data_IF_622909513516
#
_entry.id   IF_622909513516
#
_cell.length_a   1.000
_cell.length_b   1.000
_cell.length_c   1.000
_cell.angle_alpha   90.00
_cell.angle_beta   90.00
_cell.angle_gamma   90.00
#
_symmetry.space_group_name_H-M   'P 1'
#
loop_
_entity.id
_entity.type
_entity.pdbx_description
1 polymer ?
#
# COMPACT_ATOMS: atom_id res chain seq x y z
N UNK A 1 3.37 13.54 10.68
CA UNK A 1 3.87 11.97 10.32
C UNK A 1 3.82 12.44 8.56
N UNK A 2 5.25 11.56 7.18
CA UNK A 2 5.40 12.34 6.28
C UNK A 2 5.06 10.61 5.79
N UNK A 3 4.28 10.76 5.01
CA UNK A 3 3.60 9.50 4.00
C UNK A 3 4.14 9.40 2.58
N UNK A 4 4.99 8.75 2.37
CA UNK A 4 5.18 7.91 1.45
C UNK A 4 3.73 7.31 0.45
N UNK A 5 3.99 7.60 -1.18
CA UNK A 5 3.30 6.87 -1.65
C UNK A 5 4.06 5.77 -2.82
N UNK A 6 3.82 4.89 -2.64
CA UNK A 6 4.11 3.57 -3.78
C UNK A 6 3.02 3.16 -4.37
N UNK A 7 3.38 3.54 -6.02
CA UNK A 7 2.31 2.82 -6.80
C UNK A 7 1.87 3.75 -8.10
N UNK A 8 1.34 3.47 -9.05
CA UNK A 8 1.03 4.28 -10.22
C UNK A 8 1.44 5.45 -10.23
N UNK A 9 1.85 6.27 -10.73
CA UNK A 9 2.51 7.67 -11.30
C UNK A 9 2.06 8.39 -12.26
N UNK A 10 1.60 7.55 -13.28
CA UNK A 10 0.86 8.12 -14.72
C UNK A 10 1.77 9.36 -15.58
N UNK A 11 2.82 10.04 -14.83
CA UNK A 11 3.28 11.09 -15.54
C UNK A 11 4.31 11.19 -15.56
N UNK A 12 5.02 10.14 -15.19
CA UNK A 12 6.67 9.72 -15.28
C UNK A 12 7.09 8.36 -16.20
N UNK A 13 6.19 8.17 -17.36
CA UNK A 13 7.21 6.92 -18.07
C UNK A 13 6.66 5.60 -17.88
N UNK A 14 5.22 5.84 -17.33
CA UNK A 14 4.38 4.50 -16.71
C UNK A 14 5.04 3.70 -16.01
N UNK A 15 4.45 2.74 -14.91
CA UNK A 15 4.63 2.09 -13.60
C UNK A 15 5.05 2.60 -12.11
N UNK A 16 5.35 1.59 -11.45
CA UNK A 16 4.87 2.00 -9.82
C UNK A 16 6.65 3.06 -9.67
N UNK A 17 6.15 4.07 -8.65
CA UNK A 17 7.55 5.02 -8.53
C UNK A 17 6.80 4.92 -7.03
N UNK A 18 7.89 5.37 -6.27
CA UNK A 18 7.79 5.90 -4.43
C UNK A 18 8.01 7.45 -4.86
N UNK A 19 6.95 7.81 -4.34
CA UNK A 19 7.30 9.76 -3.79
C UNK A 19 6.82 10.06 -2.35
N UNK A 20 6.28 11.15 -2.25
CA UNK A 20 6.91 12.11 -1.17
C UNK A 20 6.39 13.34 -1.40
N UNK A 21 5.86 14.15 -0.54
CA UNK A 21 4.59 15.24 -0.45
C UNK A 21 6.22 16.57 -1.06
N UNK A 22 7.53 16.01 -1.46
CA UNK A 22 8.56 17.16 -1.57
C UNK A 22 9.91 16.27 -2.82
N UNK A 23 9.36 15.20 -3.12
CA UNK A 23 10.36 14.31 -3.55
C UNK A 23 9.27 13.25 -5.10
N UNK A 24 8.68 13.85 -5.59
CA UNK A 24 8.40 13.02 -6.88
C UNK A 24 9.05 11.99 -7.62
N UNK A 25 10.07 11.32 -7.02
CA UNK A 25 11.05 10.35 -7.44
C UNK A 25 12.16 9.73 -6.43
N UNK A 26 11.46 9.41 -5.33
CA UNK A 26 12.46 8.81 -4.53
C UNK A 26 12.19 7.38 -4.51
N UNK A 27 14.05 7.09 -4.77
CA UNK A 27 14.33 6.03 -5.03
C UNK A 27 13.79 4.24 -4.27
N UNK A 28 13.26 3.52 -5.04
CA UNK A 28 12.60 2.43 -4.44
C UNK A 28 13.61 1.71 -4.08
N UNK A 29 14.74 1.77 -5.11
CA UNK A 29 15.72 0.54 -4.63
C UNK A 29 16.43 1.00 -3.40
N UNK A 30 16.81 2.27 -3.39
CA UNK A 30 17.62 3.01 -1.63
C UNK A 30 16.39 2.93 -0.26
N UNK A 31 15.52 2.69 -0.92
CA UNK A 31 14.16 2.47 0.31
C UNK A 31 14.69 1.25 1.60
N UNK A 32 14.59 1.05 2.91
CA UNK A 32 15.01 -0.26 3.76
C UNK A 32 13.88 -1.41 3.33
N UNK A 33 12.91 -0.87 2.51
CA UNK A 33 11.94 -1.88 2.30
C UNK A 33 11.81 -2.33 0.72
N UNK A 34 12.57 -1.84 -0.08
CA UNK A 34 13.13 -2.38 -1.39
C UNK A 34 12.20 -2.45 -1.97
N UNK A 35 12.14 -3.62 -3.21
CA UNK A 35 11.50 -4.33 -4.20
C UNK A 35 10.15 -4.86 -3.50
N UNK A 36 9.94 -4.94 -1.91
CA UNK A 36 8.60 -5.61 -1.43
C UNK A 36 7.86 -4.54 -1.76
N UNK A 37 7.72 -2.98 -1.76
CA UNK A 37 6.47 -2.35 -2.12
C UNK A 37 6.24 -2.95 -3.31
N UNK A 38 6.84 -3.86 -4.31
CA UNK A 38 6.00 -4.00 -5.25
C UNK A 38 5.08 -5.31 -5.15
N UNK A 39 4.27 -5.25 -4.53
CA UNK A 39 3.37 -6.44 -4.42
C UNK A 39 3.48 -7.01 -3.57
N UNK A 40 4.79 -7.22 -2.70
CA UNK A 40 4.93 -8.05 -1.58
C UNK A 40 4.57 -7.72 -0.25
N UNK A 41 3.55 -6.36 -0.17
CA UNK A 41 2.70 -6.49 1.07
C UNK A 41 1.21 -6.09 0.98
N UNK A 42 1.10 -6.28 -0.53
CA UNK A 42 -0.89 -6.80 -1.01
C UNK A 42 -1.04 -7.69 -0.67
N UNK A 43 -2.67 -7.84 -0.45
CA UNK A 43 -3.24 -9.15 0.25
C UNK A 43 -2.26 -10.02 -0.66
N UNK A 44 -2.01 -11.18 -0.13
CA UNK A 44 -2.07 -12.52 -1.14
C UNK A 44 -3.58 -13.07 -1.60
N UNK A 45 -2.57 -13.78 -2.94
CA UNK A 45 -3.81 -14.57 -3.41
C UNK A 45 -4.88 -14.01 -4.57
N UNK A 46 -5.45 -14.62 -5.12
CA UNK A 46 -6.41 -14.04 -6.24
C UNK A 46 -7.94 -14.43 -5.85
N UNK A 47 -9.11 -13.31 -5.86
CA UNK A 47 -8.81 -12.11 -6.76
C UNK A 47 -7.96 -11.47 -6.07
N UNK A 48 -7.38 -10.27 -7.09
CA UNK A 48 -6.65 -8.97 -6.60
C UNK A 48 -8.13 -7.98 -6.54
N UNK A 49 -8.52 -7.77 -5.28
CA UNK A 49 -9.52 -6.79 -4.97
C UNK A 49 -8.94 -5.57 -4.50
N UNK A 50 -9.42 -4.44 -5.66
CA UNK A 50 -9.05 -3.40 -5.28
C UNK A 50 -9.71 -2.78 -3.69
N UNK A 51 -8.89 -1.81 -3.20
CA UNK A 51 -9.32 -1.15 -2.19
C UNK A 51 -9.11 -2.16 -0.61
N UNK A 52 -8.90 -3.74 -0.55
CA UNK A 52 -8.80 -4.54 0.43
C UNK A 52 -7.22 -4.56 0.68
N UNK A 53 -7.02 -3.88 1.93
CA UNK A 53 -5.82 -3.68 2.19
C UNK A 53 -5.12 -4.03 3.50
N UNK A 54 -3.89 -4.88 3.37
CA UNK A 54 -2.91 -4.89 4.58
C UNK A 54 -2.25 -4.16 5.44
N UNK A 55 -2.31 -4.12 6.41
CA UNK A 55 -1.20 -3.21 7.47
C UNK A 55 0.04 -4.41 7.87
N UNK A 56 0.85 -3.92 7.54
CA UNK A 56 2.56 -4.55 8.34
C UNK A 56 3.47 -3.18 8.74
N UNK A 57 3.80 -4.40 10.05
CA UNK A 57 4.84 -2.94 10.51
C UNK A 57 6.39 -4.04 10.52
N UNK A 58 7.14 -2.89 9.72
CA UNK A 58 8.42 -3.86 9.55
C UNK A 58 9.64 -2.73 8.99
N UNK A 59 10.36 -3.33 9.46
CA UNK A 59 11.72 -2.30 9.76
C UNK A 59 11.49 -0.89 10.66
N UNK A 60 10.60 -0.91 11.13
CA UNK A 60 10.29 0.55 11.35
C UNK A 60 9.50 1.37 10.73
N UNK A 61 8.76 0.70 9.64
CA UNK A 61 7.98 0.75 9.08
C UNK A 61 6.39 0.79 9.28
N UNK A 62 5.35 1.52 8.93
CA UNK A 62 3.87 0.94 8.97
C UNK A 62 3.57 1.46 7.36
N UNK A 63 3.14 0.41 6.55
CA UNK A 63 3.01 0.04 5.21
C UNK A 63 1.16 -0.13 5.13
N UNK A 64 0.72 0.50 5.08
CA UNK A 64 -0.22 -0.11 3.88
C UNK A 64 -0.81 -0.22 2.83
N UNK A 65 -0.60 -1.10 2.13
CA UNK A 65 -0.77 -1.87 0.73
C UNK A 65 -1.75 -2.24 0.30
N UNK A 66 -2.39 -2.32 -0.82
CA UNK A 66 -3.39 -2.57 -1.38
C UNK A 66 -3.42 -3.08 -3.38
N UNK A 67 -4.34 -3.66 -3.74
CA UNK A 67 -4.07 -4.14 -4.89
C UNK A 67 -4.56 -2.08 -5.80
N UNK A 68 -4.45 -1.76 -6.40
CA UNK A 68 -4.61 -0.44 -7.45
C UNK A 68 -4.67 -0.31 -8.49
N UNK A 69 -5.55 -0.86 -9.01
CA UNK A 69 -5.86 -0.14 -10.68
C UNK A 69 -6.50 0.96 -11.43
N UNK A 70 -6.67 1.52 -10.64
CA UNK A 70 -6.78 3.27 -10.86
C UNK A 70 -6.53 3.79 -11.68
N UNK A 71 -4.83 3.33 -12.14
CA UNK A 71 -4.11 4.40 -13.28
C UNK A 71 -3.40 3.25 -14.20
N UNK A 72 -3.71 1.57 -13.42
CA UNK A 72 -3.10 0.84 -14.49
C UNK A 72 -4.01 -0.49 -14.36
N UNK A 73 -4.64 -1.16 -15.64
CA UNK A 73 -5.95 -1.88 -15.73
C UNK A 73 -4.97 -3.34 -15.89
N UNK A 74 -3.49 -3.48 -16.00
CA UNK A 74 -2.97 -4.50 -16.04
C UNK A 74 -3.09 -5.82 -14.39
N UNK A 75 -2.72 -6.52 -15.04
CA UNK A 75 -2.79 -7.76 -13.39
C UNK A 75 -2.05 -7.39 -12.51
N UNK A 76 -1.20 -7.50 -11.60
CA UNK A 76 -0.20 -6.97 -10.06
C UNK A 76 0.01 -5.40 -10.08
N UNK A 77 -1.11 -4.69 -10.31
CA UNK A 77 -0.61 -3.30 -9.95
C UNK A 77 -1.43 -2.80 -8.70
N UNK A 78 -0.50 -2.06 -7.64
CA UNK A 78 -0.43 -1.97 -6.45
C UNK A 78 0.17 -0.85 -6.14
N UNK A 79 -0.58 -0.35 -4.87
CA UNK A 79 -0.13 0.93 -4.20
C UNK A 79 0.23 0.83 -2.80
N UNK A 80 0.96 1.11 -2.13
CA UNK A 80 1.24 1.30 -0.90
C UNK A 80 1.18 3.35 0.21
N UNK A 81 0.69 2.91 1.20
CA UNK A 81 1.07 4.46 1.70
C UNK A 81 2.02 3.50 2.76
N UNK A 82 2.85 4.06 3.64
CA UNK A 82 3.83 3.91 3.98
C UNK A 82 4.43 5.39 5.15
N UNK A 83 4.65 5.11 6.39
CA UNK A 83 5.24 5.94 7.06
C UNK A 83 6.17 5.45 7.89
N UNK A 84 7.81 6.08 8.82
CA UNK A 84 8.20 5.70 10.01
C UNK A 84 7.67 5.59 11.20
N UNK A 85 7.52 4.29 12.16
CA UNK A 85 7.11 4.76 13.00
C UNK A 85 6.10 3.44 13.15
N UNK A 86 5.31 3.19 13.90
CA UNK A 86 4.42 2.16 14.86
C UNK A 86 2.82 2.67 14.24
N UNK A 87 1.52 3.11 13.57
CA UNK A 87 0.76 3.87 12.92
C UNK A 87 -0.23 2.33 12.97
N UNK A 88 -1.62 3.12 13.87
CA UNK A 88 -2.78 2.61 13.02
C UNK A 88 -2.87 2.72 11.36
N UNK A 89 -4.08 1.64 11.31
CA UNK A 89 -4.75 1.84 9.67
C UNK A 89 -5.50 3.38 9.57
N UNK A 90 -6.28 3.87 10.39
CA UNK A 90 -6.98 5.08 10.17
C UNK A 90 -6.01 6.08 10.29
N UNK A 91 -5.00 6.32 11.11
CA UNK A 91 -3.90 7.16 11.45
C UNK A 91 -2.98 7.45 9.80
N UNK A 92 -2.23 6.42 9.46
CA UNK A 92 -1.89 6.00 8.25
C UNK A 92 -2.97 6.42 6.77
N UNK A 93 -4.42 6.06 6.93
CA UNK A 93 -5.01 6.52 5.61
C UNK A 93 -5.86 7.90 5.62
N UNK A 94 -5.57 8.18 7.02
CA UNK A 94 -6.04 9.58 7.23
C UNK A 94 -5.06 10.76 6.93
N UNK A 95 -3.42 10.44 7.07
CA UNK A 95 -2.85 11.63 6.42
C UNK A 95 -2.59 11.62 5.62
N UNK A 96 -2.52 9.85 4.71
CA UNK A 96 -2.33 9.81 3.15
C UNK A 96 -3.28 10.14 2.32
N UNK A 97 -4.89 10.37 2.91
CA UNK A 97 -5.41 11.36 2.30
C UNK A 97 -5.43 12.65 1.92
N UNK A 98 -4.64 12.73 3.03
CA UNK A 98 -4.15 14.86 3.38
C UNK A 98 -3.37 15.06 2.48
N UNK A 99 -2.59 13.98 1.65
CA UNK A 99 -1.00 14.56 2.08
C UNK A 99 -0.97 14.36 0.21
N UNK A 100 -1.88 13.39 0.10
CA UNK A 100 -2.12 13.03 -1.78
C UNK A 100 -3.16 12.88 -2.18
N UNK A 101 -4.30 14.09 -1.66
CA UNK A 101 -5.21 14.23 -2.48
C UNK A 101 -5.61 13.30 -4.24
N UNK A 102 -4.41 13.69 -4.69
CA UNK A 102 -4.21 13.76 -6.33
C UNK A 102 -4.80 11.89 -7.04
N UNK A 103 -4.30 11.13 -5.65
CA UNK A 103 -3.83 10.03 -5.76
C UNK A 103 -5.26 8.96 -5.52
N UNK A 104 -5.93 9.82 -4.42
CA UNK A 104 -7.14 9.17 -3.84
C UNK A 104 -8.24 9.48 -4.91
N UNK A 105 -8.53 10.78 -5.26
CA UNK A 105 -9.08 11.15 -6.35
C UNK A 105 -9.01 10.46 -7.99
N UNK A 106 -8.54 9.09 -7.87
CA UNK A 106 -8.32 7.85 -8.92
C UNK A 106 -9.30 6.64 -8.59
N UNK A 107 -9.14 6.52 -7.07
CA UNK A 107 -10.06 5.50 -6.25
C UNK A 107 -11.70 5.66 -6.97
N UNK A 108 -11.89 4.53 -7.58
CA UNK A 108 -13.40 4.39 -7.24
C UNK A 108 -13.71 3.64 -6.30
N UNK A 109 -12.85 2.89 -5.35
CA UNK A 109 -13.17 1.82 -4.39
C UNK A 109 -13.08 2.52 -3.09
N UNK A 110 -13.43 2.25 -1.88
CA UNK A 110 -12.77 2.08 -0.66
C UNK A 110 -11.82 1.54 0.08
N UNK A 111 -10.40 2.15 0.99
CA UNK A 111 -9.81 1.72 1.12
C UNK A 111 -10.03 1.07 2.24
N UNK A 112 -10.17 -0.75 2.72
CA UNK A 112 -10.65 -1.24 4.02
C UNK A 112 -9.38 -2.25 4.75
N UNK A 113 -9.31 -2.12 5.79
CA UNK A 113 -8.31 -3.06 6.04
C UNK A 113 -8.78 -4.72 5.67
N UNK A 114 -8.05 -5.32 5.09
CA UNK A 114 -8.46 -6.96 5.85
C UNK A 114 -8.63 -7.31 6.83
N UNK A 115 -9.84 -8.00 7.51
CA UNK A 115 -9.40 -8.38 8.73
C UNK A 115 -8.35 -9.24 9.08
N UNK A 116 -7.46 -9.60 9.69
CA UNK A 116 -6.85 -10.34 10.72
C UNK A 116 -7.64 -12.14 10.05
N UNK A 117 -6.75 -12.75 9.41
CA UNK A 117 -7.63 -14.44 8.92
C UNK A 117 -7.73 -14.93 10.58
N UNK A 118 -9.07 -15.57 10.43
CA UNK A 118 -9.65 -15.83 11.51
C UNK A 118 -8.83 -17.00 11.76
N UNK A 119 -8.35 -18.01 13.02
CA UNK A 119 -7.53 -18.49 12.89
C UNK A 119 -8.55 -19.84 12.73
N UNK A 120 -8.59 -20.41 12.14
CA UNK A 120 -9.41 -21.70 11.71
C UNK A 120 -9.02 -22.83 13.25
N UNK A 121 -10.43 -22.58 13.56
CA UNK A 121 -10.61 -23.54 14.85
C UNK A 121 -10.18 -25.07 14.19
N UNK A 122 -9.01 -25.71 14.31
CA UNK A 122 -8.97 -27.03 13.67
C UNK A 122 -7.25 -27.61 13.48
N UNK A 123 -6.68 -27.52 14.82
CA UNK A 123 -5.98 -28.17 14.83
C UNK A 123 -5.01 -28.21 16.14
N UNK A 124 -6.40 -28.90 17.03
CA UNK A 124 -5.95 -29.33 18.14
C UNK A 124 -6.48 -30.74 18.43
N UNK A 125 -5.66 -32.12 18.36
CA UNK A 125 -5.82 -33.47 18.12
C UNK A 125 -5.18 -33.80 16.86
N UNK A 126 -3.29 -34.45 17.19
CA UNK A 126 -3.54 -35.78 17.26
C UNK A 126 -1.72 -35.36 18.14
#
# INVERSE_FOLDING_TARGET
MNVLYFGYLGYAGGGHGLVDEFNPRASVWKHPLGTKLDGGFAPEGRPEVEGVARLHHVKGWTVLAFWDRSGDSRGKSNAAFLAEGGHSFDDLLAAARKQHPGIFQRFTFDVVLLPPATPTEGEQDA
#
